data_IF_047368371008
#
_entry.id   IF_047368371008
#
_cell.length_a   1.000
_cell.length_b   1.000
_cell.length_c   1.000
_cell.angle_alpha   90.00
_cell.angle_beta   90.00
_cell.angle_gamma   90.00
#
_symmetry.space_group_name_H-M   'P 1'
#
loop_
_entity.id
_entity.type
_entity.pdbx_description
1 polymer ?
#
# COMPACT_ATOMS: atom_id res chain seq x y z
N UNK A 1 -1.41 7.98 -52.38
CA UNK A 1 -1.72 6.82 -51.82
C UNK A 1 -0.65 7.42 -49.79
N UNK A 2 -1.70 7.74 -49.18
CA UNK A 2 -0.50 7.69 -47.46
C UNK A 2 -1.63 7.41 -46.93
N UNK A 3 -1.53 5.87 -46.16
CA UNK A 3 -1.98 5.82 -45.09
C UNK A 3 -0.67 5.69 -43.95
N UNK A 4 -0.58 7.13 -43.05
CA UNK A 4 0.01 7.13 -41.74
C UNK A 4 -0.71 6.47 -40.55
N UNK A 5 -0.44 5.24 -40.30
CA UNK A 5 -0.93 4.53 -39.25
C UNK A 5 -0.48 5.50 -37.92
N UNK A 6 -1.17 6.15 -37.32
CA UNK A 6 -0.76 6.42 -35.98
C UNK A 6 -0.65 5.26 -34.96
N UNK A 7 0.03 4.69 -34.43
CA UNK A 7 0.66 4.00 -33.75
C UNK A 7 -0.06 4.44 -32.40
N UNK A 8 -1.23 4.43 -31.90
CA UNK A 8 -1.62 4.98 -30.77
C UNK A 8 -0.40 4.27 -29.23
N UNK A 9 0.64 4.64 -29.02
CA UNK A 9 1.84 4.39 -27.76
C UNK A 9 0.69 4.34 -26.54
N UNK A 10 0.71 2.80 -26.07
CA UNK A 10 -0.65 3.29 -24.99
C UNK A 10 0.83 3.19 -23.67
N UNK A 11 0.59 4.54 -23.00
CA UNK A 11 0.80 4.74 -21.85
C UNK A 11 0.63 3.69 -20.56
N UNK A 12 1.66 2.80 -20.71
CA UNK A 12 0.95 1.87 -18.53
C UNK A 12 1.01 3.18 -17.46
N UNK A 13 -0.08 3.36 -17.51
CA UNK A 13 0.03 4.04 -16.20
C UNK A 13 -0.08 3.11 -14.95
N UNK A 14 1.41 3.29 -14.65
CA UNK A 14 1.51 2.46 -12.89
C UNK A 14 0.69 2.86 -11.98
N UNK A 15 -0.23 2.14 -11.90
CA UNK A 15 -1.81 1.73 -10.53
C UNK A 15 -1.28 2.80 -9.69
N UNK A 16 -1.90 3.99 -9.09
CA UNK A 16 -1.62 3.87 -7.24
C UNK A 16 -1.81 3.16 -6.61
N UNK A 17 -0.79 2.63 -5.65
CA UNK A 17 -0.45 1.73 -5.43
C UNK A 17 -0.05 0.91 -4.00
N UNK A 18 -0.53 0.69 -2.75
CA UNK A 18 0.29 0.75 -1.62
C UNK A 18 1.87 -0.17 -1.70
N UNK A 19 1.73 -0.90 -2.50
CA UNK A 19 3.05 -1.50 -3.20
C UNK A 19 4.32 -0.52 -4.02
N UNK A 20 3.99 0.99 -3.87
CA UNK A 20 4.67 1.98 -4.50
C UNK A 20 4.73 2.89 -4.29
N UNK A 21 4.12 3.09 -2.82
CA UNK A 21 3.64 4.45 -1.79
C UNK A 21 5.23 4.34 -1.13
N UNK A 22 5.46 5.70 -1.05
CA UNK A 22 6.68 5.81 -0.20
C UNK A 22 6.53 5.79 1.50
N UNK A 23 5.33 5.06 1.67
CA UNK A 23 5.05 5.14 3.17
C UNK A 23 4.53 3.86 3.25
N UNK A 24 4.84 3.04 2.33
CA UNK A 24 4.42 2.04 2.33
C UNK A 24 5.58 0.59 2.46
N UNK A 25 5.82 -0.10 4.02
CA UNK A 25 6.64 -1.07 4.44
C UNK A 25 6.58 -2.44 4.03
N UNK A 26 6.77 -3.32 2.85
CA UNK A 26 6.66 -4.84 3.13
C UNK A 26 6.83 -5.53 4.11
N UNK A 27 5.76 -6.47 4.32
CA UNK A 27 5.79 -7.47 5.13
C UNK A 27 6.17 -9.16 4.61
N UNK A 28 5.03 -8.93 3.72
CA UNK A 28 5.16 -9.97 2.72
C UNK A 28 5.33 -9.26 1.25
N UNK A 29 4.68 -10.55 0.04
CA UNK A 29 4.47 -10.11 -1.51
C UNK A 29 2.94 -9.21 -2.00
N UNK A 30 2.15 -9.62 -0.45
CA UNK A 30 0.66 -9.46 -0.69
C UNK A 30 0.87 -8.30 0.59
N UNK A 31 1.13 -8.16 1.82
CA UNK A 31 0.44 -7.24 3.02
C UNK A 31 2.21 -6.24 3.29
N UNK A 32 1.49 -5.45 3.88
CA UNK A 32 2.57 -4.53 4.38
C UNK A 32 2.01 -3.24 5.55
N UNK A 33 2.85 -2.45 6.15
CA UNK A 33 2.63 -1.38 6.94
C UNK A 33 1.85 -0.20 6.38
N UNK A 34 1.32 0.77 6.70
CA UNK A 34 0.77 1.77 5.97
C UNK A 34 1.78 2.49 6.83
N UNK A 35 2.65 3.44 6.79
CA UNK A 35 3.30 4.49 8.25
C UNK A 35 2.68 5.83 7.53
N UNK A 36 1.61 6.16 7.06
CA UNK A 36 1.54 7.01 6.66
C UNK A 36 -0.17 7.62 7.54
N UNK A 37 -0.60 6.67 8.56
CA UNK A 37 -1.40 6.33 9.31
C UNK A 37 -0.68 6.22 10.70
N UNK A 38 -0.89 6.92 12.09
CA UNK A 38 -0.02 6.80 13.18
C UNK A 38 -0.85 5.28 13.65
N UNK A 39 0.61 4.64 14.09
CA UNK A 39 0.18 2.95 14.65
C UNK A 39 -1.28 3.37 15.60
N UNK A 40 -1.89 2.14 15.84
CA UNK A 40 -2.83 1.90 16.46
C UNK A 40 -2.53 1.21 17.76
N UNK A 41 -3.16 1.34 18.83
CA UNK A 41 -3.29 0.95 20.16
C UNK A 41 -4.31 -0.89 19.73
N UNK A 42 -3.50 -2.11 19.88
CA UNK A 42 -4.15 -3.47 19.91
C UNK A 42 -4.47 -3.74 21.44
N UNK A 43 -5.27 -4.18 21.80
CA UNK A 43 -5.13 -4.54 23.14
C UNK A 43 -5.74 -6.49 22.44
N UNK A 44 -4.31 -7.47 23.41
CA UNK A 44 -4.92 -8.64 22.63
C UNK A 44 -4.45 -9.61 24.41
N UNK A 45 -5.37 -10.59 24.67
CA UNK A 45 -4.89 -11.74 25.31
C UNK A 45 -3.99 -12.55 25.53
N UNK A 46 -2.95 -12.44 26.42
CA UNK A 46 -2.29 -13.89 26.67
C UNK A 46 -2.09 -14.41 27.45
N UNK A 47 -2.64 -15.48 27.71
CA UNK A 47 -2.94 -16.65 29.16
C UNK A 47 -4.37 -15.64 29.81
N UNK A 48 -3.93 -14.97 31.42
CA UNK A 48 -4.72 -14.72 31.50
C UNK A 48 -4.13 -12.80 31.99
N UNK A 49 -3.19 -12.83 31.37
CA UNK A 49 -3.10 -11.02 31.48
C UNK A 49 -3.56 -10.32 29.50
N UNK A 50 -3.79 -8.97 30.08
CA UNK A 50 -4.26 -8.23 29.27
C UNK A 50 -2.59 -7.43 28.36
N UNK A 51 -2.40 -7.66 27.49
CA UNK A 51 -1.03 -6.89 26.48
C UNK A 51 -1.47 -5.97 25.96
N UNK A 52 -0.43 -5.10 25.42
CA UNK A 52 -1.05 -4.00 24.66
C UNK A 52 0.26 -3.67 24.02
N UNK A 53 0.09 -3.43 21.87
CA UNK A 53 1.25 -3.52 21.22
C UNK A 53 0.71 -1.99 20.44
N UNK A 54 1.51 -1.60 20.10
CA UNK A 54 1.22 -0.32 19.22
C UNK A 54 1.70 -0.80 17.74
N UNK A 55 0.58 -1.44 16.97
CA UNK A 55 0.67 -1.32 15.24
C UNK A 55 0.44 -0.67 13.93
N UNK A 56 1.36 -0.12 13.27
CA UNK A 56 0.72 0.37 11.96
C UNK A 56 -0.08 -0.48 11.43
N UNK A 57 -1.48 0.20 10.34
CA UNK A 57 -2.05 -0.14 9.91
C UNK A 57 -1.56 -1.05 8.79
N UNK A 58 -2.09 -2.33 8.93
CA UNK A 58 -1.60 -3.40 7.70
C UNK A 58 -2.82 -3.60 6.50
N UNK A 59 -2.03 -2.97 5.41
CA UNK A 59 -3.11 -3.09 4.11
C UNK A 59 -2.50 -3.93 2.92
N UNK A 60 -3.26 -4.06 1.78
CA UNK A 60 -2.77 -5.08 0.88
C UNK A 60 -1.82 -4.36 -0.50
N UNK A 61 -0.61 -4.76 -0.68
CA UNK A 61 0.06 -3.98 -2.00
C UNK A 61 -0.74 -3.19 -3.10
N UNK A 62 -1.73 -4.12 -3.42
CA UNK A 62 -3.05 -3.56 -4.45
C UNK A 62 -3.96 -2.68 -4.03
N UNK A 63 -3.83 -2.51 -2.65
CA UNK A 63 -4.86 -1.27 -2.36
C UNK A 63 -4.65 -0.14 -2.35
N UNK A 64 -5.09 1.84 -2.22
CA UNK A 64 -5.00 2.27 -2.31
C UNK A 64 -6.18 3.46 -1.29
N UNK A 65 -5.50 4.50 -0.65
CA UNK A 65 -5.72 5.47 0.29
C UNK A 65 -6.47 6.70 0.18
N UNK A 66 -5.75 7.27 -1.36
CA UNK A 66 -6.00 9.01 -1.51
C UNK A 66 -4.84 9.39 -1.13
N UNK A 67 -3.83 9.21 -0.07
CA UNK A 67 -2.86 9.63 0.25
C UNK A 67 -1.75 8.90 0.07
N UNK A 68 -1.78 8.70 -1.29
CA UNK A 68 -0.71 8.12 -1.72
C UNK A 68 0.54 9.26 -2.57
N UNK A 69 1.73 8.97 -2.24
CA UNK A 69 3.12 9.57 -2.14
C UNK A 69 4.13 8.79 -3.14
N UNK A 70 4.76 8.38 -4.60
CA UNK A 70 5.44 7.56 -4.98
C UNK A 70 7.03 7.54 -4.33
N UNK A 71 7.29 6.29 -4.38
CA UNK A 71 8.29 6.08 -4.18
C UNK A 71 9.61 6.31 -4.88
#
# INVERSE_FOLDING_TARGET
>A
MSTLAKTKKASVTAAAQCKSCTYWEAKTNTLGECRRHAPQTIAFNVDDDVKFESRFPVTKAADWCGDYSKA
#
